data_IF_314301928939
#
_entry.id   IF_314301928939
#
_cell.length_a   1.000
_cell.length_b   1.000
_cell.length_c   1.000
_cell.angle_alpha   90.00
_cell.angle_beta   90.00
_cell.angle_gamma   90.00
#
_symmetry.space_group_name_H-M   'P 1'
#
loop_
_entity.id
_entity.type
_entity.pdbx_description
1 polymer ?
#
# COMPACT_ATOMS: atom_id res chain seq x y z
N UNK A 1 0.37 16.06 16.78
CA UNK A 1 -0.38 14.81 16.68
C UNK A 1 -0.04 13.46 16.51
N UNK A 2 0.06 12.54 16.39
CA UNK A 2 1.04 11.79 16.17
C UNK A 2 0.55 11.14 14.93
N UNK A 3 1.92 11.23 14.25
CA UNK A 3 1.49 10.93 13.02
C UNK A 3 1.71 9.36 12.31
N UNK A 4 0.82 8.84 11.57
CA UNK A 4 0.94 8.18 11.14
C UNK A 4 1.09 7.95 9.96
N UNK A 5 2.40 7.17 8.89
CA UNK A 5 2.91 6.36 7.99
C UNK A 5 2.14 5.69 7.38
N UNK A 6 1.72 6.42 6.41
CA UNK A 6 0.67 4.90 5.20
C UNK A 6 1.43 4.56 3.93
N UNK A 7 1.47 3.48 3.90
CA UNK A 7 2.44 2.85 2.45
C UNK A 7 1.50 1.95 1.96
N UNK A 8 1.23 1.95 0.60
CA UNK A 8 1.12 0.84 -0.38
C UNK A 8 1.82 0.20 -0.92
N UNK A 9 1.65 -1.13 -0.78
CA UNK A 9 2.99 -2.35 -1.52
C UNK A 9 1.78 -3.17 -2.50
N UNK A 10 2.69 -3.07 -3.70
CA UNK A 10 1.90 -3.69 -4.51
C UNK A 10 3.32 -5.32 -4.87
N UNK A 11 2.69 -6.31 -4.65
CA UNK A 11 3.11 -7.60 -5.05
C UNK A 11 2.42 -8.44 -6.07
N UNK A 12 2.82 -9.66 -6.43
CA UNK A 12 2.18 -10.70 -7.15
C UNK A 12 2.27 -11.67 -6.41
N UNK A 13 0.94 -12.67 -6.46
CA UNK A 13 0.57 -13.49 -5.94
C UNK A 13 1.59 -14.42 -5.82
N UNK A 14 2.20 -14.91 -4.28
CA UNK A 14 3.35 -15.93 -4.56
C UNK A 14 4.50 -15.16 -4.28
N UNK A 15 4.50 -14.22 -4.10
CA UNK A 15 5.90 -13.40 -4.18
C UNK A 15 6.25 -12.72 -2.77
N UNK A 16 7.25 -13.12 -2.13
CA UNK A 16 7.92 -12.86 -0.99
C UNK A 16 8.27 -11.46 -0.97
N UNK A 17 8.63 -10.47 -1.65
CA UNK A 17 8.77 -9.39 -1.95
C UNK A 17 7.93 -8.71 -2.84
N UNK A 18 7.52 -7.22 -2.44
CA UNK A 18 6.66 -6.02 -2.66
C UNK A 18 7.37 -5.60 -4.48
N UNK A 19 6.76 -5.52 -5.11
CA UNK A 19 7.64 -5.20 -6.24
C UNK A 19 7.35 -3.65 -6.41
N UNK A 20 6.54 -2.90 -6.31
CA UNK A 20 6.44 -1.57 -5.83
C UNK A 20 6.08 -1.53 -4.04
N UNK A 21 6.47 -0.53 -3.55
CA UNK A 21 6.47 0.21 -2.60
C UNK A 21 5.94 2.03 -2.36
N UNK A 22 4.83 2.05 -2.37
CA UNK A 22 4.68 3.49 -2.39
C UNK A 22 3.93 4.14 -1.21
N UNK A 23 4.46 5.34 -0.62
CA UNK A 23 4.51 6.07 1.08
C UNK A 23 2.58 7.02 0.27
N UNK A 24 1.92 6.81 0.87
CA UNK A 24 0.96 7.66 0.37
C UNK A 24 1.04 8.78 1.65
N UNK A 25 0.49 9.85 0.63
CA UNK A 25 0.47 11.56 1.50
C UNK A 25 -1.08 11.53 2.48
N UNK A 26 -0.94 12.45 3.52
CA UNK A 26 -1.82 12.90 3.84
C UNK A 26 -2.75 14.11 2.99
N UNK A 27 -3.87 13.69 2.56
CA UNK A 27 -4.49 14.92 1.80
C UNK A 27 -5.77 14.94 2.33
N UNK A 28 -5.86 14.89 3.90
CA UNK A 28 -6.74 15.59 4.62
C UNK A 28 -6.60 14.89 5.89
N UNK A 29 -7.42 15.19 7.32
CA UNK A 29 -7.42 14.47 8.13
C UNK A 29 -8.31 13.47 8.25
N UNK A 30 -7.39 12.01 8.25
CA UNK A 30 -7.32 11.13 7.99
C UNK A 30 -7.44 10.42 6.95
N UNK A 31 -7.34 11.13 6.30
CA UNK A 31 -7.48 10.44 4.42
C UNK A 31 -5.87 10.58 4.08
N UNK A 32 -5.67 9.44 3.41
CA UNK A 32 -3.97 9.69 2.91
C UNK A 32 -4.09 8.80 1.01
N UNK A 33 -3.43 9.80 0.45
CA UNK A 33 -4.01 9.38 -1.05
C UNK A 33 -2.48 9.00 -1.91
N UNK A 34 -2.49 8.13 -2.67
CA UNK A 34 -0.66 8.45 -3.67
C UNK A 34 -1.50 7.54 -4.60
N UNK A 35 -0.86 7.99 -6.16
CA UNK A 35 -0.90 7.28 -7.06
C UNK A 35 -0.26 6.08 -7.81
N UNK A 36 -0.25 5.05 -7.46
CA UNK A 36 0.17 3.86 -7.80
C UNK A 36 -0.05 2.96 -9.52
N UNK A 37 1.08 3.10 -10.15
CA UNK A 37 1.49 2.44 -11.57
C UNK A 37 1.33 1.07 -11.35
N UNK A 38 0.09 0.07 -12.02
CA UNK A 38 0.25 -1.15 -12.05
C UNK A 38 1.58 -1.63 -13.05
N UNK A 39 2.23 -2.26 -13.16
CA UNK A 39 3.40 -2.54 -14.05
C UNK A 39 3.82 -3.18 -15.09
N UNK A 40 2.17 -4.22 -14.82
CA UNK A 40 2.34 -5.10 -15.81
C UNK A 40 0.92 -5.61 -15.79
N UNK A 41 -0.06 -6.08 -17.25
CA UNK A 41 -1.03 -6.76 -16.54
C UNK A 41 -1.31 -7.99 -15.65
N UNK A 42 -2.41 -8.68 -15.51
CA UNK A 42 -3.05 -9.71 -14.53
C UNK A 42 -3.09 -9.61 -13.10
N UNK A 43 -2.69 -10.60 -12.17
CA UNK A 43 -3.27 -10.66 -10.66
C UNK A 43 -2.41 -9.54 -10.29
N UNK A 44 -2.51 -9.03 -9.31
CA UNK A 44 -1.47 -8.29 -8.15
C UNK A 44 -2.52 -8.61 -6.22
N UNK A 45 -1.32 -8.11 -5.98
CA UNK A 45 -1.83 -7.93 -4.52
C UNK A 45 -1.79 -6.39 -3.62
N UNK A 46 -2.72 -5.74 -3.35
CA UNK A 46 -2.01 -4.62 -2.98
C UNK A 46 -2.55 -4.44 -1.57
N UNK A 47 -0.98 -4.37 -0.91
CA UNK A 47 -1.53 -3.91 0.63
C UNK A 47 -1.39 -2.49 1.26
N UNK A 48 -1.83 -2.63 2.04
CA UNK A 48 -2.07 -0.72 2.50
C UNK A 48 -1.60 -0.99 4.46
N UNK A 49 -0.25 -0.67 4.45
CA UNK A 49 -0.18 -0.90 5.75
C UNK A 49 -0.26 0.40 6.67
N UNK A 50 -0.63 0.99 8.07
CA UNK A 50 -0.35 1.77 8.31
C UNK A 50 0.35 1.53 9.63
N UNK A 51 1.07 2.31 9.91
CA UNK A 51 2.58 2.56 10.87
C UNK A 51 2.25 3.64 11.97
N UNK A 52 2.56 3.23 13.04
CA UNK A 52 2.87 4.61 13.95
C UNK A 52 4.10 3.87 14.66
N UNK A 53 5.06 4.81 15.02
CA UNK A 53 6.70 4.58 15.75
C UNK A 53 7.46 3.50 14.54
N UNK A 54 7.25 3.20 13.24
CA UNK A 54 7.60 2.31 12.69
C UNK A 54 6.58 1.10 12.70
N UNK A 55 5.97 0.66 13.65
CA UNK A 55 5.22 -0.39 14.30
C UNK A 55 3.45 -0.51 13.77
N UNK A 56 3.75 -1.62 12.94
CA UNK A 56 2.47 -1.59 11.74
C UNK A 56 1.18 -1.92 13.04
N UNK A 57 0.29 -0.76 12.71
CA UNK A 57 -0.67 -0.91 13.36
C UNK A 57 -2.23 -1.13 12.68
N UNK A 58 -2.01 -1.20 11.85
CA UNK A 58 -3.15 -1.65 10.27
C UNK A 58 -2.01 -2.37 8.73
N UNK A 59 -3.43 -3.35 9.00
CA UNK A 59 -3.04 -4.16 7.58
C UNK A 59 -3.95 -4.84 6.91
N UNK A 60 -4.02 -4.44 5.62
CA UNK A 60 -5.94 -5.20 4.67
C UNK A 60 -4.59 -5.31 2.98
N UNK A 61 -4.80 -6.55 2.90
CA UNK A 61 -4.86 -6.86 1.78
C UNK A 61 -6.04 -6.95 0.63
N UNK A 62 -5.67 -6.38 -0.49
CA UNK A 62 -7.08 -6.93 -1.57
C UNK A 62 -6.18 -7.02 -2.92
N UNK A 63 -7.28 -8.02 -3.65
CA UNK A 63 -6.55 -8.69 -4.99
C UNK A 63 -6.85 -7.41 -6.03
N UNK A 64 -5.95 -7.01 -6.85
CA UNK A 64 -6.22 -6.02 -8.42
C UNK A 64 -6.27 -7.17 -9.41
N UNK A 65 -6.76 -7.02 -10.42
CA UNK A 65 -6.85 -7.61 -11.47
C UNK A 65 -5.94 -6.28 -12.43
N UNK A 66 -5.20 -6.10 -13.12
CA UNK A 66 -5.00 -5.19 -14.18
C UNK A 66 -5.39 -5.78 -15.62
N UNK A 67 -5.69 -4.86 -16.59
CA UNK A 67 -6.30 -5.52 -17.94
C UNK A 67 -5.12 -5.81 -19.20
#
# INVERSE_FOLDING_TARGET
VDRIEAELRLQRPGAVEAALVLPLAAVDAGTYGGVLHVPAGGRWLAELRLLRDREMRYQLIQELAAP
#
